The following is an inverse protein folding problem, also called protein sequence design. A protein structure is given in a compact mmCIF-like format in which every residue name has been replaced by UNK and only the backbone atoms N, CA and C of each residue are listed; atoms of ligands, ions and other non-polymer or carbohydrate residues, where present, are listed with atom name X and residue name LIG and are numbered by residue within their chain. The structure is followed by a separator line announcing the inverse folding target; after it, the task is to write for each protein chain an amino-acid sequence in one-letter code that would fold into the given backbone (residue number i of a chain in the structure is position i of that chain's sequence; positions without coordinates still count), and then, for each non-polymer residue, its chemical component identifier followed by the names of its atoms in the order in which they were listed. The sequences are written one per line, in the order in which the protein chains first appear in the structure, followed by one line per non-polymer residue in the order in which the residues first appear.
data_IF_374261064855
#
_entry.id   IF_374261064855
#
_cell.length_a   1.000
_cell.length_b   1.000
_cell.length_c   1.000
_cell.angle_alpha   90.00
_cell.angle_beta   90.00
_cell.angle_gamma   90.00
#
_symmetry.space_group_name_H-M   'P 1'
#
loop_
_entity.id
_entity.type
_entity.pdbx_description
1 polymer ?
#
# COMPACT_ATOMS: atom_id res chain seq x y z
N UNK A 1 -13.78 -10.30 14.09
CA UNK A 1 -11.95 -10.25 14.64
C UNK A 1 -11.25 -9.31 13.57
N UNK A 2 -10.50 -8.54 13.81
CA UNK A 2 -9.40 -8.52 12.65
C UNK A 2 -8.19 -9.15 12.54
N UNK A 3 -8.09 -9.27 11.38
CA UNK A 3 -6.76 -10.30 10.53
C UNK A 3 -5.91 -10.05 11.14
N UNK A 4 -5.41 -11.17 12.00
CA UNK A 4 -4.24 -11.20 12.83
C UNK A 4 -2.85 -11.72 11.84
N UNK A 5 -2.17 -10.73 11.13
CA UNK A 5 -1.38 -10.81 10.09
C UNK A 5 0.15 -11.19 10.70
N UNK A 6 -0.26 -11.59 12.00
CA UNK A 6 0.87 -12.51 12.62
C UNK A 6 1.01 -14.01 12.76
N UNK A 7 -0.40 -14.04 11.95
CA UNK A 7 -0.64 -15.73 11.99
C UNK A 7 -0.08 -16.40 11.06
N UNK A 8 1.04 -17.46 10.91
CA UNK A 8 1.45 -18.14 9.72
C UNK A 8 0.70 -18.54 8.61
N UNK A 9 -0.61 -19.07 9.38
CA UNK A 9 -1.72 -19.62 8.43
C UNK A 9 -2.60 -18.59 7.47
N UNK A 10 -2.50 -17.12 7.69
CA UNK A 10 -2.79 -15.93 7.45
C UNK A 10 -2.13 -15.45 6.29
N UNK A 11 -0.72 -16.04 6.49
CA UNK A 11 0.40 -15.19 6.06
C UNK A 11 0.54 -16.43 4.64
N UNK A 12 0.72 -17.52 5.01
CA UNK A 12 0.79 -18.65 3.35
C UNK A 12 0.01 -17.72 2.64
N UNK A 13 -1.33 -18.11 3.29
CA UNK A 13 -2.41 -17.73 1.75
C UNK A 13 -2.50 -16.27 1.50
N UNK A 14 -2.05 -15.49 2.16
CA UNK A 14 -2.16 -14.18 1.42
C UNK A 14 -2.16 -13.40 0.53
N UNK A 15 -1.18 -13.78 -0.41
CA UNK A 15 -0.84 -13.46 -1.92
C UNK A 15 -1.66 -13.95 -2.58
N UNK A 16 -2.88 -14.96 -2.81
CA UNK A 16 -3.91 -15.80 -3.04
C UNK A 16 -4.79 -14.70 -3.35
N UNK A 17 -5.36 -14.84 -1.52
CA UNK A 17 -6.49 -14.27 -1.21
C UNK A 17 -6.49 -12.78 -1.35
N UNK A 18 -5.49 -11.76 -1.50
CA UNK A 18 -5.66 -10.87 -1.70
C UNK A 18 -5.99 -10.19 -3.37
N UNK A 19 -5.57 -11.06 -4.09
CA UNK A 19 -5.97 -10.81 -5.67
C UNK A 19 -7.04 -11.32 -6.03
N UNK A 20 -8.20 -11.91 -5.03
CA UNK A 20 -9.47 -12.45 -5.20
C UNK A 20 -10.47 -11.23 -4.63
N UNK A 21 -9.81 -10.25 -3.22
CA UNK A 21 -10.43 -9.53 -3.15
C UNK A 21 -10.15 -8.38 -3.69
N UNK A 22 -9.04 -7.68 -3.93
CA UNK A 22 -9.42 -6.66 -4.61
C UNK A 22 -9.00 -6.78 -6.00
N UNK A 23 -9.78 -6.01 -6.43
CA UNK A 23 -10.59 -5.46 -8.00
C UNK A 23 -9.00 -5.19 -9.03
N UNK A 24 -8.58 -5.53 -9.47
CA UNK A 24 -7.63 -4.76 -10.32
C UNK A 24 -6.05 -5.02 -9.80
N UNK A 25 -6.01 -5.91 -8.75
CA UNK A 25 -4.51 -5.56 -7.94
C UNK A 25 -3.28 -5.86 -8.95
N UNK A 26 -3.58 -6.32 -9.83
CA UNK A 26 -2.28 -6.26 -10.76
C UNK A 26 -2.12 -5.57 -11.86
N UNK A 27 -3.07 -4.61 -12.32
CA UNK A 27 -3.06 -3.51 -13.08
C UNK A 27 -2.60 -2.64 -12.39
N UNK A 28 -3.05 -2.46 -10.76
CA UNK A 28 -2.51 -1.25 -10.13
C UNK A 28 -1.14 -1.23 -9.62
N UNK A 29 -0.88 -2.42 -9.79
CA UNK A 29 0.98 -2.64 -9.78
C UNK A 29 1.69 -2.28 -10.93
N UNK A 30 0.98 -2.97 -12.23
CA UNK A 30 1.47 -1.88 -13.49
C UNK A 30 1.75 -0.11 -13.59
N UNK A 31 0.47 0.12 -12.84
CA UNK A 31 0.11 1.55 -13.33
C UNK A 31 0.90 1.81 -12.21
N UNK A 32 1.27 1.81 -10.91
CA UNK A 32 2.38 2.45 -10.17
C UNK A 32 3.71 2.65 -11.15
N UNK A 33 4.10 0.85 -11.64
CA UNK A 33 5.48 1.06 -12.12
C UNK A 33 5.56 2.29 -13.22
N UNK A 34 4.36 2.00 -14.14
CA UNK A 34 4.87 3.37 -15.39
C UNK A 34 4.62 4.79 -14.67
N UNK A 35 3.97 5.41 -13.54
CA UNK A 35 4.01 6.68 -12.79
C UNK A 35 5.61 6.83 -12.34
N UNK A 36 6.60 5.81 -11.83
CA UNK A 36 7.53 5.69 -11.07
C UNK A 36 8.68 5.62 -12.21
N UNK A 37 8.30 5.45 -13.83
CA UNK A 37 9.12 5.44 -14.64
C UNK A 37 8.60 6.69 -15.29
N UNK A 38 7.70 7.32 -15.18
CA UNK A 38 7.93 8.83 -15.60
C UNK A 38 8.32 9.69 -14.89
N UNK A 39 7.88 9.89 -13.49
CA UNK A 39 8.49 10.36 -12.39
C UNK A 39 9.83 10.43 -11.92
N UNK A 40 10.51 9.21 -11.29
CA UNK A 40 11.32 9.27 -10.64
C UNK A 40 12.87 8.58 -11.67
N UNK A 41 13.44 9.51 -10.97
CA UNK A 41 15.63 9.62 -11.51
C UNK A 41 15.47 8.15 -12.25
N UNK A 42 16.59 7.55 -12.92
CA UNK A 42 17.27 6.52 -13.17
C UNK A 42 17.77 5.55 -12.08
N UNK A 43 18.17 6.25 -11.01
CA UNK A 43 18.83 5.90 -9.71
C UNK A 43 17.72 6.19 -8.44
N UNK A 44 17.00 5.31 -8.15
CA UNK A 44 15.70 5.88 -6.94
C UNK A 44 16.17 5.06 -5.96
N UNK A 45 15.78 6.12 -4.68
CA UNK A 45 16.02 5.03 -3.27
C UNK A 45 14.18 5.34 -3.06
N UNK A 46 13.85 4.10 -3.19
CA UNK A 46 12.51 4.08 -2.70
C UNK A 46 11.73 3.73 -1.12
N UNK A 47 10.94 4.53 -0.49
CA UNK A 47 10.24 3.44 0.63
C UNK A 47 9.47 3.01 0.48
N UNK A 48 8.84 1.65 1.13
CA UNK A 48 7.40 1.04 0.46
C UNK A 48 7.33 1.19 2.37
N UNK A 49 6.07 1.38 2.09
CA UNK A 49 5.01 1.49 3.91
C UNK A 49 4.41 0.41 3.52
N UNK A 50 4.49 -0.53 4.69
CA UNK A 50 3.44 -1.81 4.80
C UNK A 50 3.84 -2.72 3.80
N UNK A 51 5.10 -3.15 3.85
CA UNK A 51 5.28 -3.95 2.53
C UNK A 51 5.06 -5.78 2.41
N UNK A 52 3.95 -5.75 3.43
CA UNK A 52 3.32 -6.81 3.78
C UNK A 52 4.19 -8.14 3.40
N UNK A 53 4.28 -9.03 2.36
CA UNK A 53 4.38 -10.22 2.09
C UNK A 53 6.14 -9.87 1.28
N UNK A 54 5.94 -8.73 0.76
CA UNK A 54 7.12 -8.22 -0.50
C UNK A 54 6.86 -8.31 -2.26
N UNK A 55 5.39 -8.64 -1.99
CA UNK A 55 4.80 -9.05 -3.43
C UNK A 55 5.42 -7.57 -4.62
N UNK A 56 4.90 -6.71 -4.19
CA UNK A 56 5.00 -4.96 -5.00
C UNK A 56 6.65 -5.07 -5.01
N UNK A 57 7.30 -5.08 -3.91
CA UNK A 57 8.75 -4.62 -3.64
C UNK A 57 9.28 -5.97 -4.53
N UNK A 58 9.39 -7.25 -4.40
CA UNK A 58 9.70 -8.17 -5.41
C UNK A 58 9.64 -7.97 -7.18
N UNK A 59 7.90 -7.34 -7.36
CA UNK A 59 7.75 -6.63 -8.45
C UNK A 59 8.33 -5.59 -9.36
N UNK A 60 8.45 -4.27 -7.99
CA UNK A 60 9.61 -3.25 -8.57
C UNK A 60 10.76 -3.73 -8.55
N UNK A 61 11.63 -4.62 -7.87
CA UNK A 61 12.62 -5.32 -7.73
C UNK A 61 13.29 -5.72 -9.01
N UNK A 62 12.39 -6.13 -9.78
CA UNK A 62 12.83 -6.96 -10.87
C UNK A 62 12.71 -5.77 -12.10
N UNK A 63 11.79 -4.72 -11.72
CA UNK A 63 11.24 -3.93 -13.40
C UNK A 63 12.32 -2.72 -13.32
N UNK A 64 12.98 -2.47 -11.79
CA UNK A 64 14.26 -1.58 -11.61
C UNK A 64 15.40 -2.15 -10.65
N UNK A 65 16.48 -2.31 -11.73
CA UNK A 65 17.31 -3.43 -11.42
C UNK A 65 18.46 -2.32 -10.67
N UNK A 66 18.11 -0.80 -10.91
CA UNK A 66 19.50 -0.08 -9.85
C UNK A 66 18.88 0.41 -8.97
N UNK A 67 17.80 0.41 -8.61
CA UNK A 67 16.99 0.63 -7.44
C UNK A 67 17.64 0.35 -6.16
N UNK A 68 17.29 1.05 -5.81
CA UNK A 68 17.26 0.84 -3.73
C UNK A 68 15.97 0.73 -2.77
N UNK A 69 15.57 -0.21 -1.87
CA UNK A 69 14.20 0.04 -1.68
C UNK A 69 14.72 -0.29 0.39
N UNK A 70 13.89 0.81 0.91
CA UNK A 70 13.64 0.66 2.51
C UNK A 70 12.69 0.11 2.15
N UNK A 71 11.69 -0.94 3.45
CA UNK A 71 10.56 -1.64 3.03
C UNK A 71 10.31 -1.48 4.76
N UNK A 72 9.27 -1.17 5.28
CA UNK A 72 9.02 -1.04 6.66
C UNK A 72 7.47 -1.96 7.31
N UNK A 73 7.42 -2.65 7.62
CA UNK A 73 6.43 -3.94 8.50
C UNK A 73 6.14 -4.17 9.79
N UNK A 74 4.78 -4.08 9.92
CA UNK A 74 4.35 -4.29 11.32
C UNK A 74 4.60 -5.28 12.06
N UNK A 75 4.11 -6.51 11.20
CA UNK A 75 3.92 -7.68 11.64
C UNK A 75 5.60 -8.34 11.01
N UNK A 76 6.15 -9.05 12.31
CA UNK A 76 7.29 -9.67 12.23
C UNK A 76 7.02 -11.12 10.79
N UNK A 77 6.02 -11.78 11.34
CA UNK A 77 5.55 -12.67 10.12
C UNK A 77 5.74 -12.30 8.81
N UNK A 78 5.22 -11.45 8.09
CA UNK A 78 4.96 -10.69 6.72
C UNK A 78 6.10 -10.38 6.15
N UNK A 79 6.72 -9.10 7.70
CA UNK A 79 8.42 -9.30 7.04
C UNK A 79 9.46 -10.38 6.92
N UNK A 80 9.28 -11.56 7.35
CA UNK A 80 9.80 -12.36 7.21
C UNK A 80 10.00 -13.66 5.70
N UNK A 81 8.28 -13.69 5.67
CA UNK A 81 7.79 -13.83 4.54
C UNK A 81 8.41 -12.96 3.63
N UNK A 82 8.62 -11.95 3.64
CA UNK A 82 8.77 -10.65 2.02
C UNK A 82 10.30 -10.79 2.40
N UNK A 83 11.05 -10.68 3.52
CA UNK A 83 13.15 -11.01 3.18
C UNK A 83 13.40 -12.84 2.50
N UNK A 84 12.35 -13.20 2.64
CA UNK A 84 12.28 -14.88 1.81
C UNK A 84 12.07 -15.00 0.33
N UNK A 85 11.38 -14.40 -0.02
CA UNK A 85 10.60 -13.58 -1.45
C UNK A 85 12.05 -13.01 -1.94
N UNK A 86 12.37 -11.68 -1.22
CA UNK A 86 13.30 -11.30 -1.85
C UNK A 86 14.96 -11.95 -2.23
N UNK A 87 15.25 -13.07 -0.83
CA UNK A 87 16.48 -13.53 -1.10
C UNK A 87 15.92 -14.67 -2.37
N UNK A 88 15.07 -15.41 -2.31
CA UNK A 88 14.74 -16.33 -3.70
C UNK A 88 15.17 -15.59 -4.37
N UNK A 89 14.61 -13.94 -4.84
CA UNK A 89 15.32 -13.16 -6.32
C UNK A 89 16.60 -12.82 -5.94
N UNK A 90 17.80 -13.13 -5.24
CA UNK A 90 19.20 -12.85 -5.10
C UNK A 90 18.93 -11.30 -5.08
N UNK A 91 18.00 -10.38 -4.40
CA UNK A 91 17.76 -8.92 -4.77
C UNK A 91 18.26 -8.25 -2.84
N UNK A 92 18.60 -9.22 -2.27
CA UNK A 92 18.39 -8.87 -0.82
C UNK A 92 19.34 -7.52 -0.83
N UNK A 93 20.52 -7.30 -1.29
CA UNK A 93 21.63 -6.80 -1.52
C UNK A 93 20.91 -5.21 -1.40
N UNK A 94 19.42 -5.06 -1.81
CA UNK A 94 19.09 -3.61 -2.40
C UNK A 94 18.07 -3.06 -1.90
N UNK A 95 17.74 -3.57 -0.66
CA UNK A 95 16.91 -3.59 0.20
C UNK A 95 17.20 -3.70 1.60
N UNK A 96 16.70 -2.68 2.54
CA UNK A 96 16.58 -2.51 4.03
C UNK A 96 15.29 -2.65 4.42
N UNK A 97 15.25 -3.97 5.15
CA UNK A 97 13.82 -4.24 5.92
C UNK A 97 13.94 -3.57 7.28
N UNK A 98 13.00 -3.21 7.95
CA UNK A 98 12.73 -2.23 8.99
C UNK A 98 11.24 -3.55 9.78
N UNK A 99 11.68 -3.50 10.46
CA UNK A 99 10.52 -3.39 11.47
C UNK A 99 10.05 -2.83 12.44
N UNK A 100 8.33 -2.18 11.81
CA UNK A 100 7.83 -1.22 12.27
C UNK A 100 7.57 -0.05 11.32
N UNK A 101 6.84 0.98 11.93
CA UNK A 101 6.34 2.46 10.95
C UNK A 101 7.67 3.21 9.92
N UNK A 102 7.38 4.46 9.71
CA UNK A 102 7.98 5.18 9.12
C UNK A 102 8.44 5.77 10.12
N UNK A 103 8.38 5.98 11.46
CA UNK A 103 9.17 6.66 12.99
C UNK A 103 10.20 5.69 13.29
N UNK A 104 10.39 4.66 12.74
CA UNK A 104 11.89 4.00 13.32
C UNK A 104 12.27 3.97 12.06
N UNK A 105 12.80 4.97 10.92
CA UNK A 105 13.35 5.24 10.03
C UNK A 105 14.72 5.86 10.83
N UNK A 106 15.77 5.39 10.38
CA UNK A 106 16.84 6.53 10.45
C UNK A 106 16.93 7.80 10.21
N UNK A 107 17.10 8.45 11.12
CA UNK A 107 16.79 10.11 11.16
C UNK A 107 17.83 10.70 10.02
N UNK A 108 17.24 11.64 8.92
CA UNK A 108 17.65 12.20 7.96
C UNK A 108 17.76 11.14 6.68
N UNK A 109 17.21 9.88 6.66
CA UNK A 109 16.90 9.24 5.70
C UNK A 109 16.03 9.74 4.91
N UNK A 110 16.38 10.03 3.07
CA UNK A 110 15.12 10.55 2.39
C UNK A 110 15.49 9.37 1.48
N UNK A 111 14.18 9.42 0.55
CA UNK A 111 13.48 8.72 -0.37
C UNK A 111 12.88 9.62 -1.95
N UNK A 112 13.16 9.47 -3.08
CA UNK A 112 12.88 9.67 -4.07
C UNK A 112 11.49 9.52 -4.24
N UNK A 113 11.12 8.47 -3.88
CA UNK A 113 9.40 7.84 -3.70
C UNK A 113 9.12 7.24 -2.59
N UNK A 114 7.73 7.66 -2.37
CA UNK A 114 7.31 6.50 -0.83
C UNK A 114 5.83 5.84 -1.69
N UNK A 115 5.83 4.66 -1.37
CA UNK A 115 4.91 3.50 -1.70
C UNK A 115 3.60 3.24 -0.39
N UNK A 116 2.41 3.65 -0.54
CA UNK A 116 1.72 2.74 0.89
C UNK A 116 0.23 2.13 0.18
N UNK A 117 0.56 1.19 -0.11
CA UNK A 117 -0.29 0.16 -1.31
C UNK A 117 -1.46 -0.68 -0.03
N UNK A 118 -2.63 -0.23 0.27
CA UNK A 118 -3.30 -1.21 1.25
C UNK A 118 -2.93 -1.24 2.23
N UNK A 119 -2.50 0.31 3.18
CA UNK A 119 -2.29 0.24 4.42
C UNK A 119 -3.24 1.02 5.06
N UNK A 120 -3.16 2.48 4.38
CA UNK A 120 -3.76 3.63 4.88
C UNK A 120 -5.10 3.40 5.55
N UNK A 121 -5.93 2.64 4.77
CA UNK A 121 -7.20 2.52 5.56
C UNK A 121 -7.01 1.66 6.95
N UNK A 122 -6.25 0.66 7.77
CA UNK A 122 -5.86 0.28 8.59
C UNK A 122 -4.98 1.32 9.78
N UNK A 123 -4.88 2.52 9.06
CA UNK A 123 -4.53 3.87 10.35
C UNK A 123 -6.26 4.78 10.64
N UNK A 124 -5.93 4.13 12.47
CA UNK A 124 -6.98 4.99 13.03
C UNK A 124 -7.23 6.92 12.33
N UNK A 125 -8.52 7.20 12.58
CA UNK A 125 -8.69 8.41 11.99
C UNK A 125 -7.81 9.36 12.19
N UNK A 126 -7.57 9.41 14.29
CA UNK A 126 -7.29 10.27 14.61
C UNK A 126 -5.16 10.19 13.86
N UNK A 127 -4.61 9.13 13.73
CA UNK A 127 -3.62 9.28 13.39
C UNK A 127 -3.12 8.94 12.21
N UNK A 128 -4.06 9.42 10.97
CA UNK A 128 -3.94 9.31 9.45
C UNK A 128 -2.71 11.01 9.40
N UNK A 129 -3.43 12.02 9.98
CA UNK A 129 -2.31 12.82 9.56
C UNK A 129 -0.82 12.80 10.19
N UNK A 130 -0.99 12.10 11.37
CA UNK A 130 0.60 11.47 11.37
C UNK A 130 1.68 11.16 10.77
N UNK A 131 0.15 10.17 10.53
CA UNK A 131 1.15 9.07 9.10
C UNK A 131 1.40 9.76 7.69
N UNK A 132 0.44 10.57 7.69
CA UNK A 132 0.84 11.19 5.99
C UNK A 132 2.05 12.10 6.10
N UNK A 133 2.14 12.90 7.48
CA UNK A 133 3.15 13.67 7.49
C UNK A 133 4.70 13.36 7.65
N UNK A 134 4.56 12.22 8.46
CA UNK A 134 5.82 11.42 8.52
C UNK A 134 6.49 11.12 7.30
N UNK A 135 5.92 10.33 6.36
CA UNK A 135 5.83 10.06 5.06
C UNK A 135 5.79 11.31 4.06
N UNK A 136 5.75 12.28 4.24
CA UNK A 136 6.64 13.38 3.46
C UNK A 136 7.34 13.98 4.06
N UNK A 137 7.54 13.86 5.21
CA UNK A 137 8.63 14.56 5.69
C UNK A 137 10.12 13.68 5.31
N UNK A 138 9.51 12.34 5.07
CA UNK A 138 10.74 11.25 4.59
C UNK A 138 11.00 11.95 2.77
N UNK A 139 10.34 12.37 1.67
CA UNK A 139 10.75 13.08 1.06
C UNK A 139 11.77 13.89 0.55
N UNK A 140 12.30 13.75 -0.94
CA UNK A 140 13.34 14.53 -1.15
C UNK A 140 12.07 15.68 -1.98
N UNK A 141 13.09 16.70 -2.11
CA UNK A 141 12.36 18.01 -3.27
C UNK A 141 11.69 17.55 -4.55
N UNK A 142 10.71 17.32 -4.83
CA UNK A 142 10.32 16.85 -5.94
C UNK A 142 9.87 14.79 -5.98
N UNK A 143 10.11 14.78 -4.47
CA UNK A 143 9.76 13.66 -4.31
C UNK A 143 8.68 13.03 -4.25
N UNK A 144 8.03 11.67 -4.60
CA UNK A 144 6.51 11.22 -5.18
C UNK A 144 6.28 10.33 -3.78
N UNK A 145 4.48 10.52 -3.92
CA UNK A 145 3.66 9.40 -2.74
C UNK A 145 3.01 9.10 -3.74
N UNK A 146 2.55 7.83 -3.69
CA UNK A 146 1.97 7.14 -4.42
C UNK A 146 1.12 6.18 -3.64
N UNK A 147 -0.36 6.16 -3.43
CA UNK A 147 -1.14 5.46 -2.51
C UNK A 147 -2.12 4.78 -3.21
N UNK A 148 -2.76 3.57 -2.88
CA UNK A 148 -3.85 2.59 -3.16
C UNK A 148 -4.29 2.23 -2.45
N UNK A 149 -5.63 2.48 -2.01
CA UNK A 149 -6.66 2.29 -0.51
C UNK A 149 -8.11 1.77 -0.95
N UNK A 150 -8.25 1.41 -0.02
CA UNK A 150 -9.95 1.00 -0.05
C UNK A 150 -10.57 2.79 0.75
N UNK A 151 -11.65 3.01 0.13
CA UNK A 151 -11.67 4.25 0.26
C UNK A 151 -13.54 3.84 0.85
N UNK A 152 -14.15 5.37 1.29
CA UNK A 152 -15.45 4.96 2.34
C UNK A 152 -16.71 4.54 0.74
N UNK A 153 -16.96 3.46 1.79
CA UNK A 153 -18.77 2.93 0.84
C UNK A 153 -19.24 4.16 1.14
N UNK A 154 -20.17 4.07 -0.34
CA UNK A 154 -21.11 5.66 -0.48
C UNK A 154 -22.82 5.00 -0.04
N UNK A 155 -22.63 3.38 -1.02
CA UNK A 155 -24.28 3.10 -0.56
C UNK A 155 -24.12 1.20 -0.47
N UNK A 156 -25.20 0.55 0.10
CA UNK A 156 -24.91 -0.71 -0.19
C UNK A 156 -25.04 -1.39 -1.35
N UNK A 157 -25.52 -1.03 -2.38
CA UNK A 157 -25.65 -1.43 -3.61
C UNK A 157 -24.15 -1.09 -4.44
N UNK A 158 -23.16 -0.21 -4.21
CA UNK A 158 -21.46 -0.25 -4.45
C UNK A 158 -21.27 -1.66 -3.58
N UNK A 159 -21.26 -2.09 -2.11
CA UNK A 159 -21.08 -3.03 -1.28
C UNK A 159 -21.47 -4.22 -2.00
N UNK A 160 -22.66 -4.22 -2.50
CA UNK A 160 -23.04 -5.47 -3.30
C UNK A 160 -22.69 -5.67 -4.53
N UNK A 161 -21.89 -4.49 -5.20
CA UNK A 161 -21.19 -4.93 -6.51
C UNK A 161 -19.76 -5.44 -6.11
N UNK A 162 -19.01 -4.70 -5.57
CA UNK A 162 -17.78 -5.24 -4.71
C UNK A 162 -17.92 -6.84 -4.52
N UNK A 163 -18.98 -6.93 -3.48
CA UNK A 163 -18.96 -8.87 -3.22
C UNK A 163 -18.99 -9.44 -4.35
N UNK A 164 -20.32 -9.14 -5.57
CA UNK A 164 -20.27 -9.81 -6.46
C UNK A 164 -18.75 -10.32 -7.22
N UNK A 165 -17.89 -9.19 -7.73
CA UNK A 165 -16.78 -8.63 -7.96
C UNK A 165 -15.54 -9.55 -7.73
N UNK A 166 -15.81 -9.40 -5.94
CA UNK A 166 -14.57 -10.79 -5.34
C UNK A 166 -14.98 -12.15 -5.51
N UNK A 167 -16.64 -12.25 -5.48
CA UNK A 167 -16.64 -13.97 -5.80
C UNK A 167 -16.48 -14.03 -7.36
N UNK A 168 -16.54 -13.50 -8.23
CA UNK A 168 -15.99 -13.74 -9.80
C UNK A 168 -14.90 -13.64 -9.72
N UNK A 169 -13.87 -13.24 -8.73
CA UNK A 169 -12.59 -13.31 -8.30
C UNK A 169 -12.16 -14.85 -7.73
N UNK A 170 -12.98 -15.76 -7.20
CA UNK A 170 -12.90 -17.11 -6.97
C UNK A 170 -13.16 -16.58 -5.28
N UNK A 171 -13.70 -15.63 -4.77
CA UNK A 171 -13.74 -15.90 -3.32
C UNK A 171 -15.37 -16.87 -2.86
N UNK A 172 -15.43 -17.18 -1.98
CA UNK A 172 -16.76 -17.94 -1.58
C UNK A 172 -17.80 -17.11 -1.21
N UNK A 173 -19.19 -17.38 -1.14
CA UNK A 173 -19.84 -16.62 -0.69
C UNK A 173 -20.14 -16.18 0.86
N UNK A 174 -19.58 -17.07 1.33
CA UNK A 174 -18.99 -17.21 2.57
C UNK A 174 -17.85 -16.18 3.18
N UNK A 175 -16.72 -16.02 2.65
CA UNK A 175 -15.42 -15.65 2.32
C UNK A 175 -16.13 -13.67 1.96
N UNK A 176 -17.29 -13.50 1.00
CA UNK A 176 -17.33 -12.10 0.78
C UNK A 176 -18.20 -11.53 1.68
N UNK A 177 -19.19 -12.39 2.33
CA UNK A 177 -20.14 -12.18 3.23
C UNK A 177 -19.36 -11.56 4.64
N UNK A 178 -18.02 -13.00 5.16
CA UNK A 178 -17.22 -12.07 6.18
C UNK A 178 -16.19 -11.38 5.83
N UNK A 179 -16.14 -10.60 4.76
CA UNK A 179 -15.20 -9.42 4.33
C UNK A 179 -16.13 -8.33 4.39
N UNK A 180 -17.06 -8.74 3.80
CA UNK A 180 -18.19 -7.18 4.42
C UNK A 180 -18.47 -6.89 5.77
N UNK A 181 -18.72 -8.23 6.65
CA UNK A 181 -18.92 -7.97 8.34
C UNK A 181 -17.18 -7.13 8.68
N UNK A 182 -16.19 -7.54 8.19
CA UNK A 182 -15.19 -6.58 8.73
C UNK A 182 -15.32 -5.22 8.10
N UNK A 183 -15.82 -4.69 7.34
CA UNK A 183 -15.27 -3.12 6.46
C UNK A 183 -15.89 -2.11 7.69
N UNK A 184 -16.94 -2.39 8.49
CA UNK A 184 -16.90 -1.32 9.89
C UNK A 184 -16.07 -1.35 10.75
N UNK A 185 -15.67 -2.46 11.20
CA UNK A 185 -14.61 -3.10 12.32
C UNK A 185 -13.56 -2.86 12.50
N UNK A 186 -12.67 -3.33 11.16
CA UNK A 186 -11.74 -3.32 10.98
C UNK A 186 -10.68 -1.96 10.20
N UNK A 187 -11.54 -1.47 9.86
CA UNK A 187 -10.79 -0.42 8.61
C UNK A 187 -11.44 1.46 8.83
N UNK A 188 -10.56 2.16 8.97
CA UNK A 188 -10.82 3.40 8.93
C UNK A 188 -10.71 4.17 7.32
N UNK A 189 -12.18 3.98 6.53
CA UNK A 189 -11.45 4.65 5.04
C UNK A 189 -11.85 5.79 4.81
N UNK A 190 -10.97 7.03 4.44
CA UNK A 190 -11.47 8.03 4.36
C UNK A 190 -12.34 7.74 2.54
N UNK A 191 -13.22 9.30 2.54
CA UNK A 191 -13.50 9.59 1.19
C UNK A 191 -12.34 10.13 0.33
N UNK A 192 -13.00 10.43 -0.83
CA UNK A 192 -12.03 11.69 -1.85
C UNK A 192 -11.44 12.30 -0.99
N UNK A 193 -12.51 12.90 -1.10
CA UNK A 193 -12.58 14.52 -0.35
C UNK A 193 -11.64 14.35 0.68
N UNK A 194 -11.61 13.58 1.89
CA UNK A 194 -10.84 13.78 2.87
C UNK A 194 -9.29 13.04 2.55
N UNK A 195 -9.63 12.15 1.85
CA UNK A 195 -8.18 11.75 1.50
C UNK A 195 -7.20 13.02 0.77
N UNK A 196 -7.87 13.73 -0.26
CA UNK A 196 -7.24 14.95 -0.82
C UNK A 196 -6.39 15.95 0.38
N UNK A 197 -7.89 16.02 1.29
CA UNK A 197 -7.62 17.13 2.08
C UNK A 197 -6.51 17.30 3.21
N UNK A 198 -6.02 15.37 3.71
CA UNK A 198 -5.20 14.70 4.04
C UNK A 198 -3.87 15.08 3.79
N UNK A 199 -3.41 15.04 2.45
CA UNK A 199 -2.83 14.41 1.66
C UNK A 199 -1.87 16.36 1.33
N UNK A 200 -3.01 16.98 1.59
CA UNK A 200 -2.69 19.02 1.30
C UNK A 200 -2.61 19.48 2.45
N UNK A 201 -2.99 18.98 3.54
CA UNK A 201 -2.49 19.19 5.13
C UNK A 201 -1.33 18.67 5.49
N UNK A 202 -0.72 17.23 4.90
CA UNK A 202 0.19 16.87 5.29
C UNK A 202 1.91 17.62 4.23
N UNK A 203 1.39 18.69 3.25
CA UNK A 203 2.38 19.40 2.57
C UNK A 203 2.53 19.06 1.15
N UNK A 204 1.87 18.37 1.09
CA UNK A 204 1.74 18.03 -0.83
C UNK A 204 1.03 19.45 -1.35
N UNK A 205 1.93 19.24 -2.91
CA UNK A 205 1.45 20.45 -3.55
C UNK A 205 0.70 20.54 -4.88
N UNK A 206 1.04 19.06 -4.91
CA UNK A 206 -0.13 18.55 -6.02
C UNK A 206 -0.25 17.07 -5.61
N UNK A 207 -1.72 16.90 -5.98
CA UNK A 207 -2.08 16.00 -5.84
C UNK A 207 -3.24 15.53 -6.59
N UNK A 208 -3.12 14.29 -7.25
CA UNK A 208 -3.74 13.87 -8.66
C UNK A 208 -4.27 11.97 -8.08
N UNK A 209 -5.09 11.67 -8.79
CA UNK A 209 -6.42 10.59 -8.60
C UNK A 209 -5.67 9.91 -10.11
N UNK A 210 -4.78 8.43 -9.83
CA UNK A 210 -4.51 7.95 -10.85
C UNK A 210 -5.18 6.84 -11.11
N UNK A 211 -6.08 6.32 -10.20
CA UNK A 211 -7.06 5.09 -11.16
C UNK A 211 -8.06 5.34 -9.62
N UNK A 212 -8.95 4.50 -10.31
CA UNK A 212 -10.53 4.09 -9.66
C UNK A 212 -10.71 2.38 -9.72
N UNK A 213 -11.33 1.72 -8.78
CA UNK A 213 -11.73 0.72 -9.51
C UNK A 213 -12.48 0.51 -8.30
N UNK A 214 -13.87 0.49 -8.60
CA UNK A 214 -14.93 0.27 -7.61
C UNK A 214 -14.43 1.04 -6.13
N UNK A 215 -14.73 0.59 -4.82
CA UNK A 215 -13.83 1.03 -3.93
C UNK A 215 -13.11 1.43 -3.74
N UNK A 216 -12.08 1.27 -4.07
CA UNK A 216 -10.40 1.68 -4.11
C UNK A 216 -10.24 2.66 -5.22
N UNK A 217 -9.06 3.39 -4.34
CA UNK A 217 -8.61 4.41 -4.99
C UNK A 217 -7.08 4.76 -5.01
N UNK A 218 -6.55 5.17 -5.87
CA UNK A 218 -5.22 5.85 -5.96
C UNK A 218 -4.76 7.21 -6.05
N UNK A 219 -3.63 7.16 -5.40
CA UNK A 219 -3.69 8.71 -5.63
C UNK A 219 -1.91 9.45 -5.83
N UNK A 220 -1.45 9.60 -6.99
CA UNK A 220 -0.10 10.53 -7.15
C UNK A 220 -0.10 11.56 -6.12
N UNK A 221 0.96 12.15 -5.26
CA UNK A 221 1.28 13.09 -4.34
C UNK A 221 2.78 13.53 -4.54
N UNK A 222 3.11 14.67 -4.75
CA UNK A 222 4.17 15.39 -5.07
C UNK A 222 4.72 16.12 -3.80
N UNK A 223 5.76 16.30 -3.78
CA UNK A 223 6.66 17.63 -2.89
C UNK A 223 7.77 18.20 -3.54
N UNK A 224 6.58 19.30 -3.19
CA UNK A 224 7.28 20.40 -3.94
C UNK A 224 8.26 21.15 -2.89
#
# INVERSE_FOLDING_TARGET
MAKDFNSQYVVDGYDEHIRKLIPGYDVVHQQIKALLQTYADEYAHVLIVGCGTGYELGYLLRSFPDWTFTATELSETMLDKAKHHIHSLNASHRVEFVLGDVDQLKTGQTYDAALSILVTHFVNYSDKPKFFKAIYSRLKHQGLFITFDLTRIKSDQELEILKHVCEANGLTTSQSAAMIDRLDDDFYPLSEQETFEQLKLSGFDSVERFTLILSYQGYLAIKV
#
